data_IF_205128460872
#
_entry.id   IF_205128460872
#
_cell.length_a   1.000
_cell.length_b   1.000
_cell.length_c   1.000
_cell.angle_alpha   90.00
_cell.angle_beta   90.00
_cell.angle_gamma   90.00
#
_symmetry.space_group_name_H-M   'P 1'
#
loop_
_entity.id
_entity.type
_entity.pdbx_description
1 polymer ?
#
# COMPACT_ATOMS: atom_id res chain seq x y z
N UNK A 1 16.79 -21.84 35.61
CA UNK A 1 15.90 -20.47 36.29
C UNK A 1 15.40 -19.55 35.58
N UNK A 2 14.67 -19.21 34.93
CA UNK A 2 14.23 -18.20 34.02
C UNK A 2 14.30 -16.73 34.93
N UNK A 3 15.41 -16.01 34.09
CA UNK A 3 15.50 -14.30 34.67
C UNK A 3 14.22 -14.18 34.73
N UNK A 4 13.35 -13.34 35.67
CA UNK A 4 12.48 -12.26 35.51
C UNK A 4 13.14 -11.30 34.94
N UNK A 5 12.17 -10.84 33.78
CA UNK A 5 12.33 -9.73 32.64
C UNK A 5 12.93 -8.58 33.68
N UNK A 6 13.84 -8.18 32.95
CA UNK A 6 14.08 -6.60 33.76
C UNK A 6 13.09 -5.91 32.95
N UNK A 7 12.71 -5.02 33.20
CA UNK A 7 11.67 -3.95 33.04
C UNK A 7 12.57 -3.40 31.73
N UNK A 8 12.99 -2.80 30.75
CA UNK A 8 13.56 -2.01 30.17
C UNK A 8 13.23 -0.80 29.76
N UNK A 9 14.59 0.30 30.65
CA UNK A 9 13.70 1.94 30.41
C UNK A 9 13.60 2.41 28.88
N UNK A 10 12.51 3.02 29.21
CA UNK A 10 12.28 3.85 27.62
C UNK A 10 11.96 5.85 28.39
N UNK A 11 13.13 6.41 27.78
CA UNK A 11 12.96 7.73 27.86
C UNK A 11 12.26 8.22 26.31
N UNK A 12 11.25 9.29 26.96
CA UNK A 12 10.84 9.93 25.37
C UNK A 12 11.21 11.30 25.56
N UNK A 13 11.67 11.90 24.67
CA UNK A 13 11.87 13.22 24.57
C UNK A 13 11.09 14.45 23.88
N UNK A 14 10.33 15.02 24.66
CA UNK A 14 9.44 15.59 24.02
C UNK A 14 9.57 17.38 23.95
N UNK A 15 9.62 18.28 23.34
CA UNK A 15 9.85 19.65 23.02
C UNK A 15 10.02 20.21 21.65
N UNK A 16 10.16 21.34 21.47
CA UNK A 16 10.63 22.64 20.37
C UNK A 16 12.51 22.24 19.88
N UNK A 17 12.71 22.43 18.41
CA UNK A 17 13.55 22.03 17.77
C UNK A 17 14.88 23.10 18.62
N UNK A 18 15.99 22.62 18.67
CA UNK A 18 17.18 23.10 19.37
C UNK A 18 17.48 23.34 21.25
N UNK A 19 16.39 22.66 21.47
CA UNK A 19 16.42 22.32 23.09
C UNK A 19 16.93 21.48 24.09
N UNK A 20 17.50 20.89 23.38
CA UNK A 20 18.76 19.93 23.70
C UNK A 20 18.25 18.38 23.92
N UNK A 21 17.17 17.80 23.00
CA UNK A 21 16.34 16.71 23.10
C UNK A 21 17.63 15.51 22.61
N UNK A 22 18.24 15.66 21.23
CA UNK A 22 19.49 15.19 20.56
C UNK A 22 20.68 14.94 21.48
N UNK A 23 20.93 16.16 22.02
CA UNK A 23 22.05 16.30 22.72
C UNK A 23 22.11 15.35 24.33
N UNK A 24 20.90 15.15 24.97
CA UNK A 24 20.49 14.53 26.23
C UNK A 24 20.21 12.83 25.98
N UNK A 25 20.48 12.68 24.38
CA UNK A 25 20.29 11.40 24.04
C UNK A 25 21.65 10.54 24.63
N UNK A 26 22.84 11.85 24.07
CA UNK A 26 24.25 10.91 24.08
C UNK A 26 24.44 11.28 25.76
N UNK A 27 24.16 11.72 26.75
CA UNK A 27 24.20 11.69 27.89
C UNK A 27 24.02 10.60 28.73
N UNK A 28 22.67 10.19 28.21
CA UNK A 28 22.36 8.49 28.43
C UNK A 28 23.12 7.39 27.20
N UNK A 29 24.21 7.84 26.84
CA UNK A 29 25.09 6.79 26.20
C UNK A 29 24.93 6.64 24.77
N UNK A 30 23.94 6.92 23.84
CA UNK A 30 23.37 6.76 22.59
C UNK A 30 24.62 7.29 21.72
N UNK A 31 24.70 6.18 20.81
CA UNK A 31 25.66 6.26 19.58
C UNK A 31 24.90 7.06 18.45
N UNK A 32 26.10 7.59 17.88
CA UNK A 32 26.01 8.06 16.63
C UNK A 32 24.49 8.98 16.30
N UNK A 33 24.68 9.91 17.63
CA UNK A 33 23.69 11.27 17.27
C UNK A 33 24.15 11.71 16.58
N UNK A 34 23.31 12.46 15.88
CA UNK A 34 23.46 14.39 14.96
C UNK A 34 23.12 15.11 15.31
N UNK A 35 23.75 15.76 15.91
CA UNK A 35 23.71 17.04 16.96
C UNK A 35 24.14 18.74 15.59
N UNK A 36 22.73 19.00 15.78
CA UNK A 36 22.58 20.20 14.66
C UNK A 36 22.24 20.77 15.35
N UNK A 37 23.64 22.60 15.34
CA UNK A 37 23.63 24.14 16.14
C UNK A 37 22.51 24.90 15.03
N UNK A 38 22.15 24.42 13.91
CA UNK A 38 21.29 25.32 13.39
C UNK A 38 19.60 25.51 13.48
N UNK A 39 19.18 26.36 13.39
CA UNK A 39 17.66 26.74 12.82
C UNK A 39 16.94 25.72 11.69
N UNK A 40 17.87 25.23 11.85
CA UNK A 40 16.76 23.98 10.02
C UNK A 40 16.87 22.97 11.11
N UNK A 41 15.37 22.01 10.91
CA UNK A 41 14.87 20.97 11.42
C UNK A 41 15.77 20.00 10.71
N UNK A 42 16.97 19.49 11.80
CA UNK A 42 17.87 18.22 10.99
C UNK A 42 17.05 16.59 11.64
N UNK A 43 16.34 16.73 12.63
CA UNK A 43 15.62 15.75 12.99
C UNK A 43 13.66 15.64 12.14
N UNK A 44 14.20 14.94 10.88
CA UNK A 44 12.87 15.01 9.99
C UNK A 44 12.72 13.94 10.45
N UNK A 45 13.19 12.86 11.28
CA UNK A 45 12.37 11.45 11.95
C UNK A 45 12.61 10.94 13.31
N UNK A 46 11.69 10.46 13.73
CA UNK A 46 11.74 10.30 15.06
C UNK A 46 12.97 8.81 15.19
N UNK A 47 13.62 8.71 15.82
CA UNK A 47 15.22 8.01 16.13
C UNK A 47 14.78 7.15 17.51
N UNK A 48 15.07 6.08 17.52
CA UNK A 48 15.02 5.57 18.89
C UNK A 48 16.34 5.18 19.19
N UNK A 49 17.22 5.23 19.69
CA UNK A 49 18.32 5.22 20.22
C UNK A 49 18.04 4.11 20.94
N UNK A 50 19.73 3.02 21.35
CA UNK A 50 19.94 1.83 22.38
C UNK A 50 20.70 2.44 23.23
N UNK A 51 20.55 2.76 24.47
CA UNK A 51 20.81 3.10 25.84
C UNK A 51 21.20 2.15 26.56
N UNK A 52 21.88 2.07 27.53
CA UNK A 52 22.08 1.93 28.83
C UNK A 52 21.07 1.42 29.63
N UNK A 53 20.40 0.06 29.67
CA UNK A 53 18.91 -0.33 30.31
C UNK A 53 18.21 -0.19 29.46
N UNK A 54 17.95 0.03 28.18
CA UNK A 54 16.67 0.68 27.57
C UNK A 54 16.60 1.54 26.09
N UNK A 55 16.21 2.28 25.70
CA UNK A 55 15.65 3.08 24.99
C UNK A 55 15.31 4.74 25.08
N UNK A 56 16.14 5.35 24.07
CA UNK A 56 15.83 7.02 23.89
C UNK A 56 15.29 6.85 23.03
N UNK A 57 13.87 7.62 23.23
CA UNK A 57 13.43 8.04 22.03
C UNK A 57 13.77 9.74 21.48
N UNK A 58 14.12 10.32 20.34
CA UNK A 58 14.22 11.36 20.29
C UNK A 58 13.31 11.58 19.15
N UNK A 59 12.25 12.71 19.69
CA UNK A 59 11.65 13.41 18.18
C UNK A 59 11.55 14.47 17.79
N UNK A 60 11.54 14.57 16.31
CA UNK A 60 11.25 16.05 16.15
C UNK A 60 10.44 17.31 16.76
N UNK A 61 11.25 18.32 16.44
CA UNK A 61 10.85 19.88 17.11
C UNK A 61 9.09 20.26 17.01
N UNK A 62 8.14 20.38 18.12
CA UNK A 62 6.79 20.78 18.00
C UNK A 62 6.79 22.33 17.03
N UNK A 63 8.00 22.88 17.35
CA UNK A 63 8.05 24.13 16.69
C UNK A 63 7.70 24.80 15.23
N UNK A 64 6.90 25.45 14.94
CA UNK A 64 5.96 25.82 13.70
C UNK A 64 6.48 26.47 12.61
N UNK A 65 6.04 26.28 11.23
CA UNK A 65 6.30 27.08 10.08
C UNK A 65 4.91 26.40 9.14
N UNK A 66 3.93 25.84 10.01
CA UNK A 66 2.56 25.87 9.41
C UNK A 66 1.48 25.39 10.13
N UNK A 67 0.78 26.56 10.45
CA UNK A 67 -0.73 26.61 11.13
C UNK A 67 -1.48 25.21 10.26
N UNK A 68 -0.71 24.86 9.30
CA UNK A 68 -1.60 23.67 8.59
C UNK A 68 -1.16 22.63 8.65
N UNK A 69 0.25 22.26 9.36
CA UNK A 69 0.73 20.82 10.05
C UNK A 69 0.16 20.04 10.87
N UNK A 70 -0.88 19.36 10.68
CA UNK A 70 -1.80 18.74 11.98
C UNK A 70 -0.65 18.02 12.87
N UNK A 71 -0.01 18.57 14.08
CA UNK A 71 0.43 17.97 14.99
C UNK A 71 0.50 16.68 15.46
N UNK A 72 -1.35 16.23 14.87
CA UNK A 72 -1.72 14.68 14.94
C UNK A 72 -0.45 14.11 14.18
N UNK A 73 0.01 14.16 13.01
CA UNK A 73 0.87 13.49 12.26
C UNK A 73 1.95 13.16 12.86
N UNK A 74 2.75 14.59 13.58
CA UNK A 74 3.65 14.22 14.35
C UNK A 74 3.37 12.66 15.76
N UNK A 75 2.21 13.13 16.26
CA UNK A 75 2.15 12.19 17.40
C UNK A 75 1.29 10.73 16.98
N UNK A 76 1.15 10.95 15.85
CA UNK A 76 0.63 9.34 15.49
C UNK A 76 2.22 8.73 14.98
N UNK A 77 2.77 9.66 14.24
CA UNK A 77 4.18 9.08 14.26
C UNK A 77 5.08 8.59 15.11
N UNK A 78 5.03 9.65 16.63
CA UNK A 78 5.75 8.39 17.37
C UNK A 78 5.06 7.30 18.07
N UNK A 79 3.59 7.49 17.89
CA UNK A 79 2.81 6.20 18.40
C UNK A 79 3.14 4.91 17.44
N UNK A 80 2.91 5.42 16.10
CA UNK A 80 3.55 4.16 15.15
C UNK A 80 5.29 3.77 15.46
N UNK A 81 5.99 4.56 15.66
CA UNK A 81 7.25 4.13 16.11
C UNK A 81 7.61 3.30 17.41
N UNK A 82 7.17 3.85 18.38
CA UNK A 82 7.00 2.70 19.40
C UNK A 82 6.18 1.34 19.34
N UNK A 83 5.04 1.39 18.52
CA UNK A 83 4.47 0.02 18.17
C UNK A 83 5.69 -0.63 17.01
N UNK A 84 6.52 -0.42 16.25
CA UNK A 84 6.82 -1.17 15.76
C UNK A 84 8.01 -1.75 16.38
N UNK A 85 8.75 -0.49 17.17
CA UNK A 85 9.71 -0.80 18.23
C UNK A 85 9.07 -2.38 19.25
N UNK A 86 7.99 -2.53 18.80
CA UNK A 86 7.36 -2.86 20.64
C UNK A 86 7.84 -2.40 21.77
N UNK A 87 7.45 -1.34 21.81
CA UNK A 87 7.34 -0.28 23.12
C UNK A 87 6.42 -0.37 23.71
N UNK A 88 6.29 -0.66 24.50
CA UNK A 88 4.49 -0.25 25.70
C UNK A 88 4.42 0.15 26.49
N UNK A 89 5.90 0.39 27.12
CA UNK A 89 6.14 1.16 28.49
C UNK A 89 6.98 2.25 28.19
N UNK A 90 6.32 3.93 28.76
CA UNK A 90 7.33 4.85 29.05
C UNK A 90 7.91 4.90 30.35
N UNK A 91 8.82 4.94 30.74
CA UNK A 91 9.32 5.14 32.06
C UNK A 91 9.43 6.67 32.19
N UNK A 92 9.96 7.53 31.08
CA UNK A 92 10.19 8.95 31.91
C UNK A 92 10.12 9.89 30.44
N UNK A 93 9.34 11.03 31.01
CA UNK A 93 9.18 11.82 29.80
C UNK A 93 10.18 13.08 30.18
N UNK A 94 10.87 13.22 29.09
CA UNK A 94 11.53 14.62 29.47
C UNK A 94 11.27 15.47 28.37
N UNK A 95 10.58 16.77 28.93
CA UNK A 95 9.82 17.89 28.38
C UNK A 95 10.79 18.83 28.50
N UNK A 96 11.26 19.02 27.38
CA UNK A 96 12.41 20.13 26.44
C UNK A 96 11.52 21.76 26.50
N UNK A 97 11.71 22.36 27.29
CA UNK A 97 11.05 23.88 27.17
C UNK A 97 12.24 24.73 27.23
N UNK A 98 12.23 25.94 26.64
CA UNK A 98 12.57 27.19 26.99
C UNK A 98 11.80 28.47 27.34
N UNK A 99 12.15 29.23 28.35
CA UNK A 99 10.80 29.78 28.82
C UNK A 99 10.77 30.87 28.42
N UNK A 100 9.28 31.40 27.55
CA UNK A 100 9.19 32.37 26.83
C UNK A 100 7.80 32.30 27.22
N UNK A 101 7.72 33.77 27.39
CA UNK A 101 6.21 34.54 27.91
C UNK A 101 4.80 34.38 26.48
N UNK A 102 5.18 34.35 25.56
CA UNK A 102 4.83 34.28 24.35
C UNK A 102 4.52 32.60 23.88
N UNK A 103 5.47 31.50 24.32
CA UNK A 103 5.00 30.53 23.77
C UNK A 103 4.23 29.34 24.33
N UNK A 104 2.55 30.41 25.02
CA UNK A 104 1.84 29.47 25.95
C UNK A 104 1.14 28.68 24.82
N UNK A 105 0.77 28.61 23.30
CA UNK A 105 0.34 28.13 22.71
C UNK A 105 1.15 26.71 22.57
N UNK A 106 2.25 26.57 22.07
CA UNK A 106 3.25 25.57 22.00
C UNK A 106 2.75 24.95 23.31
N UNK A 107 3.49 25.06 24.24
CA UNK A 107 3.43 24.03 25.72
C UNK A 107 2.18 23.67 26.17
N UNK A 108 0.84 24.74 25.61
CA UNK A 108 -0.33 23.78 25.50
C UNK A 108 -0.27 22.59 24.46
N UNK A 109 -0.18 23.20 23.45
CA UNK A 109 -0.25 21.75 22.25
C UNK A 109 1.34 20.62 23.30
N UNK A 110 2.17 20.70 23.37
CA UNK A 110 2.86 19.10 24.35
C UNK A 110 2.62 18.87 25.33
N UNK A 111 1.74 19.84 26.38
CA UNK A 111 0.87 19.18 27.09
C UNK A 111 -0.10 18.24 26.98
N UNK A 112 -0.86 18.54 26.03
CA UNK A 112 -1.96 17.80 25.35
C UNK A 112 -1.36 16.53 25.14
N UNK A 113 -0.33 16.79 24.29
CA UNK A 113 0.52 15.55 23.75
C UNK A 113 0.62 14.44 24.96
N UNK A 114 1.59 15.02 26.03
CA UNK A 114 1.97 14.61 26.92
C UNK A 114 0.44 13.32 27.65
N UNK A 115 -0.53 14.37 27.91
CA UNK A 115 -2.02 13.44 28.49
C UNK A 115 -2.03 12.56 27.91
N UNK A 116 -2.38 13.03 26.49
CA UNK A 116 -2.92 11.62 25.35
C UNK A 116 -1.77 10.31 25.02
N UNK A 117 -0.73 10.32 26.08
CA UNK A 117 0.28 9.08 26.09
C UNK A 117 -0.28 8.55 27.32
N UNK A 118 -1.23 8.91 27.89
CA UNK A 118 -1.75 8.10 29.43
C UNK A 118 -3.35 8.16 28.94
N UNK A 119 -3.88 8.27 27.58
CA UNK A 119 -4.92 8.30 27.34
C UNK A 119 -5.13 6.55 27.89
N UNK A 120 -6.26 6.15 28.60
CA UNK A 120 -6.74 5.10 29.02
C UNK A 120 -5.73 4.74 30.09
N UNK A 121 -4.51 5.26 30.54
CA UNK A 121 -3.34 4.81 31.37
C UNK A 121 -4.27 5.07 32.94
N UNK A 122 -4.34 4.31 34.12
CA UNK A 122 -5.18 4.45 35.29
C UNK A 122 -3.84 5.56 36.35
N UNK A 123 -2.90 5.74 36.00
CA UNK A 123 -2.13 6.53 36.69
C UNK A 123 -1.91 8.06 36.52
N UNK A 124 -0.79 8.54 36.99
CA UNK A 124 -1.01 10.40 36.25
C UNK A 124 0.10 10.45 35.69
N UNK A 125 0.28 10.75 34.09
CA UNK A 125 1.64 10.82 33.57
C UNK A 125 2.49 12.29 34.20
N UNK A 126 2.17 12.85 34.55
CA UNK A 126 3.01 13.80 35.00
C UNK A 126 4.26 13.55 36.55
N UNK A 127 3.63 12.21 36.86
CA UNK A 127 4.80 11.38 38.33
C UNK A 127 5.85 10.96 37.24
N UNK A 128 5.68 10.67 35.91
CA UNK A 128 6.70 10.43 35.28
C UNK A 128 7.42 11.30 34.34
N UNK A 129 6.92 12.57 34.42
CA UNK A 129 7.74 13.67 33.21
C UNK A 129 8.67 14.36 34.37
N UNK A 130 9.52 14.84 33.68
CA UNK A 130 10.65 15.99 34.46
C UNK A 130 10.34 17.46 33.15
N UNK A 131 10.37 18.08 33.79
CA UNK A 131 10.54 19.79 33.09
C UNK A 131 11.97 20.06 32.49
N UNK A 132 12.07 20.07 31.49
CA UNK A 132 14.33 20.52 31.23
C UNK A 132 14.17 21.77 30.74
N UNK A 133 14.92 23.03 31.31
CA UNK A 133 15.11 24.05 30.58
C UNK A 133 16.03 24.84 30.61
N UNK A 134 16.65 25.59 29.70
CA UNK A 134 17.64 26.14 29.94
C UNK A 134 17.36 27.96 30.07
N UNK A 135 17.91 28.14 30.94
CA UNK A 135 18.22 29.83 31.37
C UNK A 135 17.62 29.76 33.36
N UNK A 136 17.60 31.05 33.33
CA UNK A 136 18.23 30.89 35.04
C UNK A 136 16.49 31.63 35.60
N UNK A 137 15.48 31.41 35.23
CA UNK A 137 14.01 31.62 35.12
C UNK A 137 12.92 30.69 34.57
N UNK A 138 12.10 29.77 35.33
CA UNK A 138 11.06 29.31 34.79
C UNK A 138 9.99 30.74 34.66
N UNK A 139 9.86 31.40 33.99
CA UNK A 139 7.99 32.01 34.28
C UNK A 139 7.15 30.46 34.30
N UNK A 140 6.47 30.71 35.04
CA UNK A 140 4.80 29.74 35.19
C UNK A 140 4.41 28.84 34.24
N UNK A 141 4.85 29.63 32.77
CA UNK A 141 4.45 29.12 31.65
C UNK A 141 4.08 27.31 31.04
N UNK A 142 5.08 26.99 31.19
CA UNK A 142 5.36 25.37 30.89
C UNK A 142 4.22 24.89 32.17
N UNK A 143 4.44 25.23 33.14
CA UNK A 143 3.17 24.49 34.02
C UNK A 143 2.10 25.12 34.17
N UNK A 144 1.74 26.19 34.19
CA UNK A 144 0.74 26.79 34.12
C UNK A 144 -0.22 26.06 32.87
N UNK A 145 0.61 25.79 31.66
CA UNK A 145 -0.08 25.13 30.05
C UNK A 145 -0.37 23.66 31.03
N UNK A 146 0.43 23.02 31.15
CA UNK A 146 0.49 21.99 31.89
C UNK A 146 -0.96 21.52 33.12
N UNK A 147 -0.53 22.21 33.80
CA UNK A 147 -2.09 22.64 34.85
C UNK A 147 -3.44 23.10 34.21
N UNK A 148 -3.09 23.88 33.27
CA UNK A 148 -4.42 23.97 32.58
C UNK A 148 -5.04 23.02 31.87
N UNK A 149 -4.31 22.02 31.30
CA UNK A 149 -4.41 20.91 30.61
C UNK A 149 -5.01 19.65 31.50
N UNK A 150 -4.49 19.06 32.15
CA UNK A 150 -4.24 18.17 33.34
C UNK A 150 -5.55 18.30 34.15
N UNK A 151 -5.95 19.65 34.78
CA UNK A 151 -7.17 19.92 35.26
C UNK A 151 -8.85 19.91 34.16
N UNK A 152 -8.62 20.36 33.27
CA UNK A 152 -9.52 19.89 31.80
C UNK A 152 -9.89 18.35 31.76
N UNK A 153 -8.95 17.70 31.66
CA UNK A 153 -8.68 16.25 31.31
C UNK A 153 -9.21 15.73 32.90
N UNK A 154 -8.69 16.19 33.69
CA UNK A 154 -9.08 15.00 35.02
C UNK A 154 -10.00 16.24 35.75
N UNK A 155 -10.24 17.30 36.06
CA UNK A 155 -10.88 18.08 37.35
C UNK A 155 -10.68 17.77 38.27
N UNK A 156 -8.75 17.82 38.67
CA UNK A 156 -8.24 17.46 39.92
C UNK A 156 -6.83 18.63 39.58
N UNK A 157 -6.83 19.24 41.23
CA UNK A 157 -5.79 20.21 41.79
C UNK A 157 -4.56 19.45 41.58
N UNK A 158 -3.64 19.74 41.80
CA UNK A 158 -2.43 19.32 42.00
C UNK A 158 -1.91 18.00 41.38
N UNK A 159 -1.83 18.09 40.15
CA UNK A 159 -1.20 16.66 39.49
C UNK A 159 0.36 16.47 39.01
N UNK A 160 0.61 18.48 39.06
CA UNK A 160 2.05 18.27 38.70
C UNK A 160 3.03 18.15 40.28
N UNK A 161 2.61 17.58 41.59
CA UNK A 161 3.48 17.63 42.53
C UNK A 161 4.61 16.71 42.61
N UNK A 162 4.34 15.62 41.75
CA UNK A 162 5.65 14.83 41.86
C UNK A 162 6.48 14.84 40.45
N UNK A 163 6.34 16.16 39.47
CA UNK A 163 6.95 16.64 38.17
C UNK A 163 8.12 17.16 38.54
N UNK A 164 9.31 16.32 37.82
CA UNK A 164 10.56 16.94 37.88
C UNK A 164 10.91 18.01 37.32
N UNK A 165 11.73 19.08 37.89
CA UNK A 165 12.41 20.10 37.57
C UNK A 165 13.70 20.50 37.31
N UNK A 166 14.37 20.62 36.26
CA UNK A 166 15.77 20.61 35.75
C UNK A 166 16.28 21.36 34.74
N UNK A 167 16.56 22.14 35.95
CA UNK A 167 17.85 23.20 35.09
C UNK A 167 19.00 23.03 34.75
N UNK A 168 18.88 23.34 33.24
CA UNK A 168 20.37 23.09 32.75
C UNK A 168 20.56 23.91 31.42
N UNK A 169 22.29 24.51 31.67
CA UNK A 169 23.31 25.59 31.08
C UNK A 169 24.18 25.00 30.95
N UNK A 170 24.61 24.96 29.57
CA UNK A 170 26.02 24.20 29.53
C UNK A 170 27.20 25.18 29.83
N UNK A 171 28.15 25.38 30.38
CA UNK A 171 28.61 26.05 30.85
C UNK A 171 29.87 26.52 29.72
N UNK A 172 30.07 25.68 28.51
CA UNK A 172 30.77 25.90 27.12
C UNK A 172 29.64 26.89 26.26
N UNK A 173 28.17 27.17 26.88
CA UNK A 173 27.74 28.29 25.61
C UNK A 173 27.33 29.45 26.22
N UNK A 174 28.14 29.09 27.60
CA UNK A 174 28.17 30.53 28.39
C UNK A 174 28.73 31.77 27.03
N UNK A 175 28.44 33.05 27.42
CA UNK A 175 29.31 34.43 27.09
C UNK A 175 30.68 34.43 27.52
N UNK A 176 31.57 34.83 27.71
CA UNK A 176 32.54 35.53 27.86
C UNK A 176 32.41 36.28 29.04
N UNK A 177 31.36 37.14 28.82
CA UNK A 177 31.07 38.32 30.21
C UNK A 177 29.93 37.50 31.08
N UNK A 178 29.78 36.32 31.70
CA UNK A 178 28.67 35.64 31.66
C UNK A 178 29.11 35.84 33.63
N UNK A 179 28.79 35.96 34.70
CA UNK A 179 28.82 36.09 35.58
C UNK A 179 29.86 34.74 36.28
N UNK A 180 29.27 33.31 35.64
CA UNK A 180 29.85 32.32 36.02
C UNK A 180 31.24 31.65 35.70
N UNK A 181 31.11 32.32 33.99
CA UNK A 181 32.78 32.72 33.45
C UNK A 181 33.57 33.45 34.06
N UNK A 182 33.35 34.86 35.04
CA UNK A 182 33.89 35.90 35.17
C UNK A 182 34.50 34.85 36.63
N UNK A 183 33.24 34.40 37.57
CA UNK A 183 33.77 33.97 39.07
C UNK A 183 34.64 32.49 39.11
N UNK A 184 35.15 31.50 37.85
CA UNK A 184 36.08 30.84 38.42
C UNK A 184 35.66 29.89 38.97
N UNK A 185 34.45 29.68 39.10
CA UNK A 185 33.40 28.69 40.27
C UNK A 185 34.39 27.27 39.57
N UNK A 186 34.03 26.37 40.72
CA UNK A 186 34.15 24.98 40.89
C UNK A 186 33.09 24.09 40.03
N UNK A 187 33.19 22.93 39.64
CA UNK A 187 31.93 22.37 39.02
C UNK A 187 30.54 21.78 39.98
N UNK A 188 31.20 21.82 41.15
CA UNK A 188 30.14 21.20 42.31
C UNK A 188 29.87 22.77 42.90
N UNK A 189 30.11 23.77 42.39
CA UNK A 189 29.51 25.17 42.75
C UNK A 189 28.62 25.35 41.28
N UNK A 190 29.16 25.26 40.15
CA UNK A 190 28.39 25.34 39.31
C UNK A 190 27.20 24.60 38.99
N UNK A 191 27.18 23.39 39.38
CA UNK A 191 25.90 22.82 39.59
C UNK A 191 25.03 22.55 40.05
N UNK A 192 25.18 23.60 41.32
CA UNK A 192 24.11 24.09 42.10
C UNK A 192 23.51 25.07 41.75
N UNK A 193 24.52 26.11 40.40
CA UNK A 193 23.29 27.04 39.78
C UNK A 193 22.41 26.21 38.88
N UNK A 194 22.52 24.99 38.40
CA UNK A 194 21.95 24.53 37.28
C UNK A 194 22.90 24.93 35.46
N UNK A 195 24.11 24.92 36.33
CA UNK A 195 25.41 24.92 35.42
C UNK A 195 26.36 23.92 35.16
N UNK A 196 26.54 23.38 33.66
CA UNK A 196 26.84 21.88 33.60
C UNK A 196 27.89 22.02 32.38
N UNK A 197 29.41 21.48 32.80
CA UNK A 197 29.99 21.59 31.74
C UNK A 197 29.95 20.22 30.85
N UNK A 198 30.53 20.45 29.29
CA UNK A 198 30.09 19.36 28.30
C UNK A 198 30.76 18.13 28.79
N UNK A 199 32.01 18.79 29.25
CA UNK A 199 33.53 17.43 29.64
C UNK A 199 32.93 16.90 30.86
N UNK A 200 32.01 16.69 31.24
CA UNK A 200 31.44 16.37 32.69
C UNK A 200 30.44 15.59 32.46
N UNK A 201 29.67 14.73 31.48
CA UNK A 201 28.92 14.44 31.57
C UNK A 201 28.10 13.37 32.16
N UNK A 202 28.58 12.69 32.88
CA UNK A 202 28.52 11.60 34.39
C UNK A 202 28.02 12.69 35.84
N UNK A 203 28.18 13.99 35.50
CA UNK A 203 27.79 14.81 36.53
C UNK A 203 26.00 15.32 35.90
N UNK A 204 25.79 15.34 34.28
CA UNK A 204 24.61 16.07 34.16
C UNK A 204 23.50 14.27 34.21
N UNK A 205 24.41 13.30 33.92
CA UNK A 205 23.26 11.77 33.83
C UNK A 205 23.02 12.17 35.24
N UNK A 206 24.10 11.73 36.31
CA UNK A 206 23.32 11.69 37.73
C UNK A 206 22.13 12.48 38.14
N UNK A 207 22.24 13.77 37.34
CA UNK A 207 21.10 15.00 37.86
C UNK A 207 19.79 14.17 37.65
N UNK A 208 19.61 13.42 35.84
CA UNK A 208 19.03 12.63 35.38
C UNK A 208 18.29 11.65 35.92
N UNK A 209 19.16 10.85 36.56
CA UNK A 209 18.98 9.14 37.12
C UNK A 209 18.72 9.75 38.68
N UNK A 210 18.69 11.07 39.52
CA UNK A 210 18.20 11.38 40.97
C UNK A 210 16.74 11.82 40.74
N UNK A 211 16.48 12.41 39.17
CA UNK A 211 15.07 12.62 39.30
C UNK A 211 14.46 11.57 38.44
N UNK A 212 14.86 10.53 37.83
CA UNK A 212 14.19 9.71 37.63
C UNK A 212 13.98 8.05 38.96
N UNK A 213 14.25 8.67 40.14
CA UNK A 213 14.23 7.69 41.12
C UNK A 213 12.96 7.28 41.39
N UNK A 214 12.44 5.91 41.47
CA UNK A 214 10.97 5.37 40.81
C UNK A 214 10.00 5.41 40.06
N UNK A 215 10.61 6.31 38.97
CA UNK A 215 9.98 6.22 37.88
C UNK A 215 9.82 4.94 37.02
N UNK A 216 11.30 4.05 37.33
CA UNK A 216 10.88 2.05 36.63
C UNK A 216 9.88 1.82 37.25
N UNK A 217 9.61 1.90 38.85
CA UNK A 217 8.30 0.74 39.30
C UNK A 217 7.25 1.03 39.13
N UNK A 218 7.03 2.45 38.25
CA UNK A 218 5.17 3.00 37.75
C UNK A 218 5.65 3.32 35.97
N UNK A 219 6.14 2.25 35.38
CA UNK A 219 6.23 3.29 33.77
C UNK A 219 4.77 3.61 33.06
N UNK A 220 4.39 4.75 32.53
CA UNK A 220 3.44 4.34 31.99
C UNK A 220 3.53 3.81 30.57
N UNK A 221 1.91 2.58 31.07
CA UNK A 221 1.80 1.62 30.35
C UNK A 221 0.49 2.53 28.98
N UNK A 222 1.39 2.42 27.88
CA UNK A 222 0.24 2.81 26.29
C UNK A 222 -0.76 1.54 26.02
N UNK A 223 -1.67 2.02 26.89
CA UNK A 223 -2.63 0.98 26.20
C UNK A 223 -3.67 1.52 24.70
N UNK A 224 -3.34 0.53 24.35
CA UNK A 224 -4.16 0.98 22.84
C UNK A 224 -5.62 0.39 23.19
N UNK A 225 -6.58 1.12 22.57
CA UNK A 225 -8.13 0.80 22.36
C UNK A 225 -8.07 0.68 20.74
N UNK A 226 -8.29 -0.15 20.35
CA UNK A 226 -9.41 -0.40 19.20
C UNK A 226 -10.59 -0.30 19.67
N UNK A 227 -10.88 1.17 18.44
CA UNK A 227 -12.41 1.32 18.44
C UNK A 227 -12.58 1.54 16.92
N UNK A 228 -14.13 1.03 16.82
CA UNK A 228 -14.76 1.72 15.49
C UNK A 228 -15.21 2.91 15.50
N UNK A 229 -14.74 3.50 14.00
CA UNK A 229 -15.28 4.89 13.70
C UNK A 229 -16.71 4.96 13.70
N UNK A 230 -17.74 5.68 14.21
CA UNK A 230 -18.89 5.91 13.50
C UNK A 230 -19.25 6.15 11.91
N UNK A 231 -18.16 7.02 11.95
CA UNK A 231 -18.44 7.94 10.34
C UNK A 231 -17.91 6.97 8.80
N UNK A 232 -16.56 6.01 9.09
CA UNK A 232 -16.19 5.17 8.45
C UNK A 232 -15.60 3.87 9.18
N UNK A 233 -14.84 3.10 7.96
CA UNK A 233 -14.95 1.57 8.37
C UNK A 233 -13.67 0.97 9.51
N UNK A 234 -12.66 2.35 9.64
CA UNK A 234 -11.47 2.80 10.60
C UNK A 234 -11.93 1.95 11.60
N UNK A 235 -11.12 0.96 12.29
CA UNK A 235 -10.95 0.55 13.56
C UNK A 235 -9.83 0.63 13.77
N UNK A 236 -9.31 0.99 14.85
CA UNK A 236 -7.90 1.62 15.16
C UNK A 236 -7.96 2.29 16.65
N UNK A 237 -7.08 2.47 17.11
CA UNK A 237 -6.57 3.66 18.44
C UNK A 237 -6.98 4.67 17.64
N UNK A 238 -7.69 5.57 18.08
CA UNK A 238 -8.16 7.10 17.91
C UNK A 238 -6.47 8.15 17.64
N UNK A 239 -5.40 7.68 18.35
CA UNK A 239 -4.04 8.29 18.44
C UNK A 239 -3.45 7.46 17.22
N UNK A 240 -3.66 6.54 16.92
CA UNK A 240 -3.46 5.66 15.27
C UNK A 240 -3.95 6.19 14.55
N UNK A 241 -5.11 6.35 14.46
CA UNK A 241 -5.89 6.93 13.40
C UNK A 241 -5.29 8.04 12.10
N UNK A 242 -5.70 7.65 11.08
CA UNK A 242 -5.49 9.23 10.10
C UNK A 242 -6.54 10.08 10.47
N UNK A 243 -6.19 11.37 10.40
CA UNK A 243 -6.30 12.61 10.99
C UNK A 243 -8.52 12.58 10.17
N UNK A 244 -8.54 11.88 8.98
CA UNK A 244 -10.07 12.53 8.43
C UNK A 244 -10.50 11.16 7.94
N UNK A 245 -11.57 10.79 7.88
CA UNK A 245 -12.60 9.89 7.69
C UNK A 245 -13.05 10.10 5.85
N UNK A 246 -12.34 8.84 5.58
CA UNK A 246 -13.18 8.49 4.22
C UNK A 246 -14.37 7.91 3.75
N UNK A 247 -15.24 8.82 2.90
CA UNK A 247 -16.88 8.94 3.02
C UNK A 247 -17.12 8.30 1.79
N UNK A 248 -16.08 8.74 0.10
CA UNK A 248 -17.07 8.11 -0.32
C UNK A 248 -16.45 6.78 -1.38
N UNK A 249 -16.75 5.72 -1.31
CA UNK A 249 -16.75 4.71 -1.26
C UNK A 249 -17.20 4.34 -3.30
N UNK A 250 -16.35 3.96 -3.98
CA UNK A 250 -16.68 2.87 -5.31
C UNK A 250 -16.68 1.47 -5.26
N UNK A 251 -17.74 0.65 -5.70
CA UNK A 251 -17.08 -0.64 -6.17
C UNK A 251 -16.45 -0.66 -7.24
N UNK A 252 -15.80 -1.90 -7.17
CA UNK A 252 -15.04 -2.55 -8.32
C UNK A 252 -14.49 -3.66 -8.61
N UNK A 253 -14.03 -4.29 -8.87
CA UNK A 253 -12.87 -5.44 -9.63
C UNK A 253 -12.13 -5.74 -9.52
N UNK A 254 -10.69 -6.25 -8.33
CA UNK A 254 -9.74 -6.31 -7.92
C UNK A 254 -8.72 -6.81 -8.92
N UNK A 255 -9.30 -8.45 -9.54
CA UNK A 255 -8.73 -9.13 -10.13
C UNK A 255 -9.34 -9.40 -10.94
N UNK A 256 -9.01 -9.00 -12.51
CA UNK A 256 -10.43 -9.20 -13.96
C UNK A 256 -8.75 -10.36 -14.50
N UNK A 257 -9.99 -10.98 -15.49
CA UNK A 257 -9.32 -11.90 -16.60
C UNK A 257 -10.17 -11.34 -17.68
N UNK A 258 -9.45 -11.33 -19.07
CA UNK A 258 -9.62 -11.30 -20.23
C UNK A 258 -10.05 -12.90 -20.91
N UNK A 259 -11.50 -13.14 -20.98
CA UNK A 259 -11.71 -14.44 -21.46
C UNK A 259 -12.32 -14.42 -22.79
N UNK A 260 -12.90 -15.21 -23.26
CA UNK A 260 -14.13 -15.83 -24.26
C UNK A 260 -14.78 -16.40 -23.71
N UNK A 261 -16.45 -16.22 -24.28
CA UNK A 261 -17.50 -16.93 -24.01
C UNK A 261 -17.48 -18.72 -24.43
N UNK A 262 -18.27 -19.54 -23.82
CA UNK A 262 -18.62 -20.49 -24.56
C UNK A 262 -17.41 -21.28 -24.71
N UNK A 263 -17.49 -22.87 -24.99
CA UNK A 263 -16.32 -23.85 -25.17
C UNK A 263 -16.13 -23.69 -26.62
N UNK A 264 -14.71 -24.06 -26.91
CA UNK A 264 -14.33 -24.40 -28.26
C UNK A 264 -14.29 -25.86 -28.59
N UNK A 265 -15.24 -25.32 -30.08
CA UNK A 265 -16.02 -26.53 -30.62
C UNK A 265 -15.04 -26.24 -32.27
N UNK A 266 -14.98 -27.37 -32.69
CA UNK A 266 -14.53 -27.39 -34.71
C UNK A 266 -15.87 -27.10 -35.43
N UNK A 267 -15.69 -26.22 -36.38
CA UNK A 267 -16.29 -26.27 -37.11
C UNK A 267 -15.35 -26.21 -38.55
N UNK A 268 -16.80 -26.47 -39.53
CA UNK A 268 -16.48 -25.96 -41.27
C UNK A 268 -17.02 -24.63 -40.95
N UNK A 269 -15.97 -23.62 -41.67
CA UNK A 269 -16.61 -22.13 -41.49
C UNK A 269 -17.77 -22.44 -43.29
N UNK A 270 -17.10 -23.12 -44.47
CA UNK A 270 -17.57 -23.25 -45.64
C UNK A 270 -18.45 -24.47 -46.15
N UNK A 271 -19.42 -24.21 -46.92
CA UNK A 271 -20.28 -25.61 -46.83
C UNK A 271 -19.55 -26.69 -47.92
N UNK A 272 -20.34 -27.59 -47.43
CA UNK A 272 -20.04 -29.21 -48.53
C UNK A 272 -20.23 -28.72 -49.54
N UNK A 273 -19.01 -29.02 -50.62
CA UNK A 273 -19.46 -29.74 -52.44
C UNK A 273 -19.35 -31.28 -52.66
N UNK A 274 -20.14 -31.21 -54.05
CA UNK A 274 -19.60 -32.35 -54.80
C UNK A 274 -18.03 -32.59 -55.29
N UNK A 275 -16.89 -33.22 -55.23
CA UNK A 275 -16.06 -33.32 -56.07
C UNK A 275 -16.25 -34.80 -56.60
N UNK A 276 -14.84 -34.57 -57.86
CA UNK A 276 -15.04 -36.04 -58.17
C UNK A 276 -13.57 -36.62 -57.80
N UNK A 277 -13.27 -37.74 -57.17
CA UNK A 277 -12.39 -38.36 -56.75
C UNK A 277 -10.84 -38.99 -57.32
N UNK A 278 -11.36 -38.57 -58.93
CA UNK A 278 -10.44 -39.68 -60.02
C UNK A 278 -10.37 -38.71 -61.23
N UNK A 279 -10.04 -38.58 -62.70
CA UNK A 279 -9.60 -37.57 -63.31
C UNK A 279 -10.77 -38.13 -64.14
N UNK A 280 -11.07 -36.96 -64.95
CA UNK A 280 -11.66 -36.89 -66.06
C UNK A 280 -11.36 -37.61 -67.45
N UNK A 281 -12.02 -38.31 -68.62
CA UNK A 281 -11.47 -39.31 -69.48
C UNK A 281 -12.25 -38.11 -70.16
N UNK A 282 -10.94 -37.78 -71.22
CA UNK A 282 -12.30 -36.57 -72.72
C UNK A 282 -12.86 -37.19 -73.73
N UNK A 283 -14.01 -36.81 -73.91
CA UNK A 283 -14.73 -37.73 -75.03
C UNK A 283 -13.92 -38.20 -76.05
N UNK A 284 -14.41 -38.72 -76.79
CA UNK A 284 -13.52 -39.89 -78.11
C UNK A 284 -14.29 -39.70 -79.17
N UNK A 285 -13.90 -39.67 -80.21
CA UNK A 285 -14.89 -40.28 -81.46
C UNK A 285 -14.66 -41.42 -81.66
N UNK A 286 -15.06 -42.80 -81.48
CA UNK A 286 -14.99 -44.09 -82.24
C UNK A 286 -15.72 -43.94 -83.72
N UNK A 287 -15.05 -44.92 -84.34
CA UNK A 287 -15.79 -45.22 -85.45
C UNK A 287 -16.52 -46.44 -85.39
N UNK A 288 -18.35 -46.03 -85.65
CA UNK A 288 -18.51 -47.46 -85.91
C UNK A 288 -19.44 -47.55 -87.05
N UNK A 289 -19.87 -48.91 -87.14
CA UNK A 289 -20.44 -49.32 -88.12
C UNK A 289 -21.92 -48.68 -88.80
N UNK A 290 -21.87 -48.03 -89.91
CA UNK A 290 -22.74 -47.28 -90.44
C UNK A 290 -23.82 -48.43 -91.20
N UNK A 291 -24.82 -48.14 -89.93
CA UNK A 291 -25.78 -49.08 -90.83
C UNK A 291 -27.09 -48.04 -91.78
N UNK A 292 -26.37 -46.90 -91.95
CA UNK A 292 -27.73 -46.09 -93.17
C UNK A 292 -27.74 -46.65 -94.35
N UNK A 293 -28.96 -46.61 -95.11
CA UNK A 293 -28.77 -46.85 -96.29
C UNK A 293 -27.88 -46.60 -97.21
N UNK A 294 -27.45 -45.28 -97.05
CA UNK A 294 -26.48 -44.62 -98.13
C UNK A 294 -25.12 -45.66 -97.71
N UNK A 295 -24.55 -46.11 -96.96
CA UNK A 295 -23.54 -46.80 -96.14
C UNK A 295 -23.81 -48.32 -96.67
N UNK A 296 -25.31 -48.76 -96.59
CA UNK A 296 -25.38 -50.12 -97.70
C UNK A 296 -25.69 -49.74 -98.81
N UNK A 297 -25.54 -49.01 -99.33
CA UNK A 297 -25.71 -48.92 -101.27
C UNK A 297 -24.16 -48.69 -101.16
N UNK A 298 -23.17 -48.26 -100.59
CA UNK A 298 -21.55 -48.35 -100.82
C UNK A 298 -21.41 -49.31 -100.77
N UNK A 299 -21.52 -50.75 -100.13
CA UNK A 299 -21.60 -51.97 -99.94
C UNK A 299 -21.71 -52.53 -101.08
N UNK A 300 -23.13 -52.92 -101.48
CA UNK A 300 -23.43 -53.31 -102.80
C UNK A 300 -22.61 -52.54 -103.65
N UNK A 301 -22.32 -51.65 -104.19
CA UNK A 301 -21.30 -51.25 -105.12
C UNK A 301 -20.24 -51.60 -105.11
N UNK A 302 -19.48 -51.63 -103.99
CA UNK A 302 -17.65 -52.19 -104.11
C UNK A 302 -17.89 -53.54 -103.73
N UNK A 303 -18.83 -54.47 -103.80
CA UNK A 303 -19.00 -55.84 -103.84
C UNK A 303 -18.44 -56.44 -101.94
N UNK A 304 -18.62 -55.23 -101.18
CA UNK A 304 -18.37 -55.64 -99.71
C UNK A 304 -16.95 -55.15 -99.19
N UNK A 305 -15.96 -54.79 -100.29
CA UNK A 305 -14.93 -54.00 -100.06
C UNK A 305 -14.82 -53.34 -99.27
N UNK A 306 -15.71 -52.13 -99.11
CA UNK A 306 -15.91 -51.13 -98.64
C UNK A 306 -16.44 -51.23 -96.88
N UNK A 307 -16.02 -51.18 -95.90
CA UNK A 307 -17.14 -50.91 -94.89
C UNK A 307 -17.42 -49.55 -94.13
N UNK A 308 -18.32 -48.44 -94.66
CA UNK A 308 -18.30 -47.32 -94.29
C UNK A 308 -18.78 -47.44 -92.60
N UNK A 309 -17.79 -46.39 -91.89
CA UNK A 309 -18.04 -46.29 -90.49
C UNK A 309 -18.40 -44.63 -90.37
N UNK A 310 -19.36 -44.71 -89.88
CA UNK A 310 -19.87 -43.03 -88.73
C UNK A 310 -18.82 -42.46 -87.97
N UNK A 311 -18.60 -41.52 -87.64
CA UNK A 311 -17.95 -41.02 -86.53
C UNK A 311 -19.48 -40.61 -85.23
N UNK A 312 -18.81 -41.86 -84.05
CA UNK A 312 -20.06 -41.84 -82.75
C UNK A 312 -19.22 -41.45 -81.79
N UNK A 313 -19.60 -40.07 -81.14
CA UNK A 313 -19.00 -39.04 -79.86
C UNK A 313 -19.35 -40.20 -78.51
N UNK A 314 -18.53 -40.77 -78.51
CA UNK A 314 -18.48 -41.48 -76.86
C UNK A 314 -18.07 -40.00 -75.64
N UNK A 315 -19.83 -39.50 -75.05
CA UNK A 315 -19.71 -38.74 -74.36
C UNK A 315 -18.04 -38.60 -72.73
N UNK A 316 -17.26 -37.54 -72.78
CA UNK A 316 -16.18 -37.52 -71.55
C UNK A 316 -17.11 -38.35 -70.24
N UNK A 317 -16.79 -38.92 -69.15
CA UNK A 317 -17.27 -39.32 -68.49
C UNK A 317 -15.88 -39.16 -66.92
N UNK A 318 -16.39 -39.11 -66.42
CA UNK A 318 -15.89 -39.55 -64.96
C UNK A 318 -15.44 -40.40 -64.35
N UNK A 319 -14.40 -41.17 -64.11
CA UNK A 319 -14.38 -42.90 -63.97
C UNK A 319 -14.37 -43.18 -62.40
N UNK A 320 -14.47 -42.02 -61.53
CA UNK A 320 -15.02 -42.26 -60.10
C UNK A 320 -16.96 -42.45 -59.99
N UNK A 321 -17.26 -41.57 -60.82
CA UNK A 321 -18.98 -41.68 -61.16
C UNK A 321 -19.78 -42.95 -61.90
N UNK A 322 -19.04 -44.02 -61.82
CA UNK A 322 -19.22 -45.20 -62.19
C UNK A 322 -19.64 -45.06 -64.26
N UNK A 323 -18.75 -44.32 -64.87
CA UNK A 323 -19.08 -43.40 -66.24
C UNK A 323 -19.84 -42.96 -66.67
N UNK A 324 -20.52 -42.12 -65.44
CA UNK A 324 -21.67 -41.10 -65.96
C UNK A 324 -21.20 -39.46 -66.31
N UNK A 325 -21.93 -39.09 -66.77
CA UNK A 325 -21.96 -38.38 -67.78
C UNK A 325 -20.97 -37.20 -67.32
N UNK A 326 -20.20 -36.08 -68.06
CA UNK A 326 -19.03 -35.17 -67.40
C UNK A 326 -19.91 -34.02 -66.56
N UNK A 327 -21.39 -33.82 -66.76
CA UNK A 327 -22.43 -32.95 -65.88
C UNK A 327 -22.40 -33.53 -64.66
N UNK A 328 -21.96 -34.54 -64.18
CA UNK A 328 -21.95 -35.12 -62.75
C UNK A 328 -21.95 -34.36 -61.75
N UNK A 329 -22.18 -33.89 -60.70
CA UNK A 329 -22.16 -33.16 -59.47
C UNK A 329 -21.01 -33.71 -59.23
N UNK A 330 -20.63 -34.64 -58.88
CA UNK A 330 -19.38 -35.08 -57.81
C UNK A 330 -19.50 -36.47 -57.47
N UNK A 331 -18.81 -37.61 -57.27
CA UNK A 331 -19.18 -38.89 -56.21
C UNK A 331 -19.03 -38.33 -54.75
N UNK A 332 -18.09 -37.32 -54.60
CA UNK A 332 -17.63 -37.32 -52.98
C UNK A 332 -18.04 -35.91 -52.17
N UNK A 333 -18.67 -36.22 -51.01
CA UNK A 333 -18.63 -34.68 -50.77
C UNK A 333 -17.51 -34.29 -49.82
N UNK A 334 -17.06 -33.24 -49.94
CA UNK A 334 -15.83 -32.46 -49.10
C UNK A 334 -16.11 -31.29 -48.96
N UNK A 335 -15.50 -30.74 -47.63
CA UNK A 335 -15.38 -29.51 -47.60
C UNK A 335 -14.93 -28.40 -48.04
N UNK A 336 -15.41 -27.03 -48.54
CA UNK A 336 -14.66 -26.28 -49.14
C UNK A 336 -13.49 -25.41 -48.69
N UNK A 337 -13.31 -25.61 -46.79
CA UNK A 337 -12.11 -24.87 -46.65
C UNK A 337 -11.12 -25.95 -46.38
N UNK A 338 -11.36 -26.95 -46.36
CA UNK A 338 -10.24 -27.64 -46.17
C UNK A 338 -10.25 -29.48 -47.10
N UNK A 339 -11.05 -29.41 -48.18
CA UNK A 339 -11.28 -30.49 -48.85
C UNK A 339 -11.17 -31.85 -47.89
N UNK A 340 -11.48 -31.96 -46.66
CA UNK A 340 -11.93 -33.31 -45.92
C UNK A 340 -13.28 -33.38 -46.29
N UNK A 341 -13.51 -34.95 -45.76
CA UNK A 341 -14.55 -35.54 -46.14
C UNK A 341 -15.70 -35.19 -45.29
N UNK A 342 -16.96 -34.85 -45.95
CA UNK A 342 -18.24 -34.44 -44.91
C UNK A 342 -17.98 -35.09 -43.54
N UNK A 343 -17.86 -36.33 -43.32
CA UNK A 343 -17.67 -36.84 -42.14
C UNK A 343 -16.43 -36.16 -40.90
N UNK A 344 -15.67 -35.62 -41.73
CA UNK A 344 -14.47 -34.90 -41.02
C UNK A 344 -14.95 -34.37 -40.15
N UNK A 345 -14.02 -34.38 -38.90
CA UNK A 345 -13.96 -33.03 -38.03
C UNK A 345 -13.72 -31.70 -38.52
N UNK A 346 -14.38 -30.62 -37.96
CA UNK A 346 -14.68 -28.99 -38.36
C UNK A 346 -12.64 -28.90 -38.24
N UNK A 347 -12.70 -28.05 -39.82
CA UNK A 347 -11.51 -27.44 -39.70
C UNK A 347 -10.74 -26.48 -38.91
N UNK A 348 -11.55 -25.69 -38.26
CA UNK A 348 -11.57 -24.85 -37.75
C UNK A 348 -11.68 -24.57 -36.10
N UNK A 349 -11.15 -23.95 -35.14
CA UNK A 349 -11.66 -24.01 -33.98
C UNK A 349 -12.32 -22.72 -33.79
N UNK A 350 -13.28 -23.05 -32.90
CA UNK A 350 -13.52 -21.03 -32.50
C UNK A 350 -14.85 -21.56 -31.49
N UNK A 351 -14.96 -19.98 -30.66
CA UNK A 351 -15.72 -20.19 -29.42
C UNK A 351 -17.31 -20.31 -29.75
N UNK A 352 -17.91 -21.22 -29.28
CA UNK A 352 -19.44 -21.38 -29.86
C UNK A 352 -20.56 -20.21 -29.48
N UNK A 353 -20.18 -19.60 -28.22
CA UNK A 353 -20.97 -18.30 -28.28
C UNK A 353 -20.20 -17.40 -28.52
N UNK A 354 -19.42 -17.05 -28.48
CA UNK A 354 -18.29 -15.42 -28.73
C UNK A 354 -18.46 -15.64 -30.58
N UNK A 355 -18.16 -16.89 -31.37
CA UNK A 355 -17.71 -17.01 -32.53
C UNK A 355 -16.22 -16.41 -33.09
N UNK A 356 -15.22 -15.68 -32.20
CA UNK A 356 -14.14 -15.77 -31.97
C UNK A 356 -12.95 -16.92 -32.29
N UNK A 357 -12.02 -16.67 -33.18
CA UNK A 357 -11.50 -17.97 -33.53
C UNK A 357 -10.74 -18.26 -32.24
N UNK A 358 -10.02 -19.40 -32.60
CA UNK A 358 -9.16 -19.73 -30.95
C UNK A 358 -7.78 -19.03 -31.08
N UNK A 359 -7.41 -18.54 -30.11
CA UNK A 359 -6.49 -17.98 -29.88
C UNK A 359 -6.40 -16.08 -30.95
N UNK A 360 -7.40 -15.80 -31.00
CA UNK A 360 -7.89 -14.67 -30.53
C UNK A 360 -7.81 -13.77 -29.82
N UNK A 361 -7.65 -12.60 -29.76
CA UNK A 361 -7.90 -11.60 -28.19
C UNK A 361 -9.27 -12.12 -27.61
N UNK A 362 -9.48 -12.44 -26.24
CA UNK A 362 -10.38 -12.57 -25.26
C UNK A 362 -11.37 -11.32 -25.65
N UNK A 363 -12.84 -11.80 -25.58
CA UNK A 363 -13.92 -10.82 -25.87
C UNK A 363 -14.56 -10.26 -24.31
N UNK A 364 -14.26 -10.52 -23.48
CA UNK A 364 -14.79 -10.31 -21.92
C UNK A 364 -13.78 -10.24 -20.68
N UNK A 365 -14.11 -9.00 -20.16
CA UNK A 365 -13.07 -8.94 -19.20
C UNK A 365 -14.29 -9.47 -17.93
N UNK A 366 -13.73 -10.21 -17.07
CA UNK A 366 -14.39 -11.18 -15.76
C UNK A 366 -13.58 -10.89 -14.65
N UNK A 367 -13.89 -10.71 -13.30
CA UNK A 367 -13.67 -10.73 -12.11
C UNK A 367 -13.03 -11.97 -11.70
N UNK A 368 -12.32 -12.70 -11.72
CA UNK A 368 -11.88 -14.11 -10.89
C UNK A 368 -12.32 -14.31 -9.61
N UNK A 369 -12.74 -13.56 -8.68
CA UNK A 369 -13.38 -14.06 -7.56
C UNK A 369 -15.11 -14.20 -7.92
N UNK A 370 -15.95 -13.20 -8.48
CA UNK A 370 -16.80 -13.36 -8.58
C UNK A 370 -17.80 -13.97 -9.97
N UNK A 371 -16.80 -13.84 -10.83
CA UNK A 371 -17.56 -14.40 -12.06
C UNK A 371 -18.16 -13.03 -12.72
N UNK A 372 -18.50 -12.19 -12.32
CA UNK A 372 -19.33 -11.24 -12.86
C UNK A 372 -18.19 -10.33 -14.01
N UNK A 373 -19.35 -9.61 -14.72
CA UNK A 373 -18.44 -8.53 -15.91
C UNK A 373 -17.59 -7.90 -15.36
N UNK A 374 -16.63 -7.06 -15.87
CA UNK A 374 -15.87 -5.64 -15.24
C UNK A 374 -16.72 -4.44 -14.81
N UNK A 375 -18.20 -4.14 -16.13
CA UNK A 375 -18.56 -3.13 -16.39
C UNK A 375 -19.82 -3.66 -15.11
N UNK A 376 -20.11 -4.57 -14.44
CA UNK A 376 -21.03 -4.98 -13.61
C UNK A 376 -20.79 -4.20 -12.28
N UNK A 377 -21.76 -4.14 -11.21
CA UNK A 377 -21.22 -3.51 -10.14
C UNK A 377 -20.14 -4.81 -9.46
N UNK A 378 -19.30 -4.22 -8.78
CA UNK A 378 -17.75 -4.79 -8.13
C UNK A 378 -18.15 -5.44 -7.02
N UNK A 379 -17.09 -6.52 -6.83
CA UNK A 379 -17.47 -7.69 -5.65
C UNK A 379 -16.32 -6.93 -4.67
N UNK A 380 -15.80 -5.58 -4.62
CA UNK A 380 -14.88 -4.89 -3.26
C UNK A 380 -15.18 -3.24 -3.75
N UNK A 381 -15.16 -2.65 -2.27
CA UNK A 381 -15.39 -1.41 -2.26
C UNK A 381 -13.82 -0.91 -1.80
N UNK A 382 -13.68 0.30 -2.83
CA UNK A 382 -12.77 0.90 -2.70
C UNK A 382 -12.88 2.65 -2.34
N UNK A 383 -11.81 3.63 -1.79
CA UNK A 383 -12.17 4.93 -1.70
C UNK A 383 -12.57 5.80 -3.63
N UNK A 384 -13.39 5.99 -3.48
CA UNK A 384 -13.31 7.01 -4.69
C UNK A 384 -12.12 7.19 -5.28
N UNK A 385 -11.83 8.45 -4.48
CA UNK A 385 -10.97 9.48 -4.92
C UNK A 385 -9.59 9.13 -4.69
N UNK A 386 -9.32 8.03 -3.75
CA UNK A 386 -7.50 7.10 -3.70
C UNK A 386 -7.58 6.14 -4.39
N UNK A 387 -8.91 6.06 -5.10
CA UNK A 387 -8.51 4.34 -5.56
C UNK A 387 -7.72 3.26 -5.10
N UNK A 388 -7.50 3.27 -3.50
CA UNK A 388 -6.96 2.38 -3.10
C UNK A 388 -8.24 1.29 -2.27
N UNK A 389 -7.59 0.32 -2.67
CA UNK A 389 -8.82 -0.73 -2.22
C UNK A 389 -8.42 -1.23 -0.78
N UNK A 390 -7.59 -0.29 0.07
CA UNK A 390 -7.52 -0.32 1.62
C UNK A 390 -7.89 0.91 1.45
N UNK A 391 -8.79 1.18 2.37
CA UNK A 391 -9.31 2.00 2.59
C UNK A 391 -8.45 3.09 4.39
N UNK A 392 -7.87 2.18 4.12
CA UNK A 392 -6.68 2.67 5.24
C UNK A 392 -5.60 3.55 5.13
N UNK A 393 -5.32 4.17 3.56
CA UNK A 393 -4.07 4.25 3.09
C UNK A 393 -4.26 5.62 2.25
N UNK A 394 -3.41 7.13 2.53
CA UNK A 394 -2.95 8.00 2.32
C UNK A 394 -3.46 9.14 1.18
N UNK A 395 -3.73 10.73 1.86
CA UNK A 395 -3.42 11.71 0.88
C UNK A 395 -4.65 12.36 -0.19
N UNK A 396 -5.82 12.69 -0.08
CA UNK A 396 -5.97 13.74 -0.66
C UNK A 396 -7.96 13.22 -0.75
N UNK A 397 -8.35 13.16 -0.11
CA UNK A 397 -9.77 12.87 -0.01
C UNK A 397 -10.91 13.78 1.24
N UNK A 398 -11.61 14.66 0.92
CA UNK A 398 -12.96 15.45 1.27
C UNK A 398 -12.60 15.22 2.93
N UNK A 399 -11.73 16.37 3.75
CA UNK A 399 -11.74 16.41 5.20
C UNK A 399 -12.50 16.10 6.25
N UNK A 400 -13.09 15.47 6.93
CA UNK A 400 -14.05 15.45 7.92
C UNK A 400 -13.66 14.59 8.86
N UNK A 401 -13.34 15.04 10.18
CA UNK A 401 -12.98 14.52 11.43
C UNK A 401 -13.36 12.99 11.77
N UNK A 402 -12.36 12.18 12.21
CA UNK A 402 -13.16 10.74 12.72
C UNK A 402 -14.16 11.04 14.06
N UNK A 403 -14.94 10.63 14.23
CA UNK A 403 -15.95 10.27 15.19
C UNK A 403 -15.30 8.91 15.89
N UNK A 404 -14.85 8.80 16.90
CA UNK A 404 -14.24 7.27 18.17
C UNK A 404 -15.64 7.61 19.03
N UNK A 405 -16.59 6.39 19.29
CA UNK A 405 -17.64 6.72 21.07
C UNK A 405 -16.49 6.77 21.48
N UNK A 406 -16.48 7.61 22.71
CA UNK A 406 -15.63 7.01 23.90
C UNK A 406 -15.63 6.05 25.01
#
# INVERSE_FOLDING_TARGET
MAGSGLSQRCILAIGNTGNGKSFTATIFGAQSVKIGHSSKSETDSITIYAIKGGFYIDTPGFDDSDEYKNDDETVRSIFRKMMEAKIQDITTILWFVVPDSRAKGSYKRQARFIESLANYYKGNVWDNTIIVFKGDKIENGPRDAANEIARKEHNKDDLLSNTGEFKILLFESLLPTDIYVQMRLTSDQLNTFGVFKVSEPERILAQYESLMDGHLEHPIHLNLRVIKCSKCFEETDPRLAIPECHLETESFHPNTEAIHCGNVVNIHPSPHYHRHSDHYVEATTKREFDDSPQAWTVRVVTFGIVNPTRPTVVPGYWKCCYNKSANSLGCKQVYHCCGRDFQSPGCQKIYDVCKHKHGEAPCLTICKNCKKKSDAEGCKMRCKNCKNDNPRNTKGCIKVSHNFPN
#
